data_IF_664731970828
#
_entry.id   IF_664731970828
#
_cell.length_a   1.000
_cell.length_b   1.000
_cell.length_c   1.000
_cell.angle_alpha   90.00
_cell.angle_beta   90.00
_cell.angle_gamma   90.00
#
_symmetry.space_group_name_H-M   'P 1'
#
loop_
_entity.id
_entity.type
_entity.pdbx_description
1 polymer ?
#
# COMPACT_ATOMS: atom_id res chain seq x y z
N UNK A 1 51.89 37.42 -16.84
CA UNK A 1 51.21 36.37 -16.96
C UNK A 1 50.99 35.79 -15.23
N UNK A 2 50.26 35.99 -14.52
CA UNK A 2 49.90 36.03 -13.65
C UNK A 2 48.86 35.24 -12.31
N UNK A 3 49.20 34.10 -12.45
CA UNK A 3 48.73 33.22 -11.38
C UNK A 3 48.29 33.68 -9.81
N UNK A 4 47.66 34.44 -10.04
CA UNK A 4 47.27 34.59 -8.05
C UNK A 4 46.45 33.37 -7.62
N UNK A 5 47.41 32.94 -6.51
CA UNK A 5 46.91 31.96 -6.29
C UNK A 5 45.83 32.75 -4.66
N UNK A 6 44.82 32.10 -4.48
CA UNK A 6 43.62 32.93 -3.76
C UNK A 6 44.19 32.83 -2.25
N UNK A 7 43.52 33.29 -1.45
CA UNK A 7 44.12 33.88 -0.07
C UNK A 7 43.60 32.88 0.82
N UNK A 8 44.14 32.51 1.93
CA UNK A 8 44.51 31.99 2.80
C UNK A 8 43.45 31.03 3.14
N UNK A 9 43.60 29.57 2.41
CA UNK A 9 43.09 28.92 2.73
C UNK A 9 42.39 28.93 4.33
N UNK A 10 41.67 29.61 4.55
CA UNK A 10 40.79 29.63 6.04
C UNK A 10 39.51 29.14 5.77
N UNK A 11 38.98 27.82 6.56
CA UNK A 11 38.08 27.34 6.02
C UNK A 11 37.78 26.01 6.73
N UNK A 12 36.92 25.33 7.51
CA UNK A 12 36.88 23.90 8.14
C UNK A 12 37.85 23.30 7.88
N UNK A 13 37.48 23.01 5.93
CA UNK A 13 38.19 22.18 5.51
C UNK A 13 40.33 22.31 5.75
N UNK A 14 40.66 23.26 5.69
CA UNK A 14 41.74 23.98 5.63
C UNK A 14 42.35 23.69 6.98
N UNK A 15 41.32 23.45 8.44
CA UNK A 15 41.62 22.99 9.57
C UNK A 15 42.08 21.49 9.49
N UNK A 16 41.10 21.01 8.98
CA UNK A 16 41.48 19.31 9.24
C UNK A 16 42.44 18.91 8.64
N UNK A 17 43.31 19.72 7.03
CA UNK A 17 44.12 19.27 6.22
C UNK A 17 45.48 19.66 7.19
N UNK A 18 45.61 20.22 7.94
CA UNK A 18 46.40 21.05 9.07
C UNK A 18 46.63 20.07 10.14
N UNK A 19 45.28 19.93 10.66
CA UNK A 19 45.21 18.93 11.99
C UNK A 19 44.85 17.30 11.79
N UNK A 20 45.50 16.27 11.40
CA UNK A 20 44.90 15.46 10.73
C UNK A 20 45.00 14.12 11.98
N UNK A 21 45.23 14.78 13.52
CA UNK A 21 44.50 13.92 13.93
C UNK A 21 43.30 14.49 15.21
N UNK A 22 42.77 15.44 14.40
CA UNK A 22 41.55 15.75 14.56
C UNK A 22 40.53 15.16 13.58
N UNK A 23 40.75 15.16 12.00
CA UNK A 23 40.18 14.95 10.81
C UNK A 23 40.17 13.29 11.56
N UNK A 24 40.87 12.40 11.99
CA UNK A 24 40.97 10.93 12.74
C UNK A 24 39.81 10.59 13.60
N UNK A 25 39.85 11.51 14.89
CA UNK A 25 39.35 11.45 15.76
C UNK A 25 37.71 11.55 15.37
N UNK A 26 37.71 12.69 14.62
CA UNK A 26 36.01 12.89 13.80
C UNK A 26 35.98 11.56 13.16
N UNK A 27 36.50 10.97 12.20
CA UNK A 27 36.42 9.69 11.86
C UNK A 27 36.29 8.50 12.81
N UNK A 28 36.85 8.42 13.71
CA UNK A 28 36.90 7.54 14.61
C UNK A 28 35.08 7.61 15.22
N UNK A 29 34.96 8.58 15.95
CA UNK A 29 33.57 8.82 16.56
C UNK A 29 32.21 8.24 15.46
N UNK A 30 32.54 8.97 14.31
CA UNK A 30 31.82 8.24 12.88
C UNK A 30 31.61 7.24 13.17
N UNK A 31 32.51 6.50 12.88
CA UNK A 31 32.49 5.21 12.87
C UNK A 31 31.16 4.25 14.08
N UNK A 32 32.41 4.84 14.81
CA UNK A 32 31.85 4.10 16.55
C UNK A 32 30.30 4.65 16.74
N UNK A 33 29.66 5.60 16.39
CA UNK A 33 28.35 5.99 15.98
C UNK A 33 27.28 5.15 15.00
N UNK A 34 28.01 5.02 13.77
CA UNK A 34 27.89 4.04 12.73
C UNK A 34 27.43 2.81 13.24
N UNK A 35 29.04 2.01 13.99
CA UNK A 35 28.71 1.07 14.51
C UNK A 35 27.42 0.59 15.48
N UNK A 36 27.13 1.49 16.36
CA UNK A 36 26.64 1.48 17.55
C UNK A 36 24.95 1.80 16.92
N UNK A 37 24.73 2.23 16.32
CA UNK A 37 23.34 2.35 15.07
C UNK A 37 22.98 0.70 14.40
N UNK A 38 23.82 0.31 13.81
CA UNK A 38 23.49 -0.97 13.02
C UNK A 38 22.46 -2.04 14.06
N UNK A 39 22.81 -2.28 15.40
CA UNK A 39 21.81 -3.13 16.04
C UNK A 39 20.39 -2.40 15.73
N UNK A 40 20.04 -1.25 16.03
CA UNK A 40 18.67 -0.64 16.34
C UNK A 40 18.34 -0.27 14.60
N UNK A 41 18.81 -0.38 13.63
CA UNK A 41 18.07 -0.05 12.06
C UNK A 41 17.40 -1.38 11.96
N UNK A 42 15.68 -0.72 11.86
CA UNK A 42 14.52 -2.26 11.72
C UNK A 42 15.22 -2.11 9.64
N UNK A 43 15.18 -3.50 9.93
CA UNK A 43 15.61 -4.43 8.29
C UNK A 43 13.70 -4.63 8.28
N UNK A 44 13.44 -4.20 7.14
CA UNK A 44 12.15 -4.86 6.30
C UNK A 44 12.34 -4.98 4.96
N UNK A 45 12.25 -6.17 4.84
CA UNK A 45 12.38 -6.63 3.43
C UNK A 45 11.06 -6.15 2.49
N UNK A 46 9.97 -6.03 2.42
CA UNK A 46 9.14 -4.73 2.11
C UNK A 46 8.23 -3.54 2.90
N UNK A 47 8.35 -2.40 2.24
CA UNK A 47 7.56 -1.47 3.09
C UNK A 47 6.31 -1.62 3.08
N UNK A 48 5.55 -1.31 4.33
CA UNK A 48 4.37 -1.75 4.17
C UNK A 48 3.57 -1.06 3.49
N UNK A 49 2.90 -1.76 2.15
CA UNK A 49 2.01 -1.20 1.23
C UNK A 49 0.83 -1.22 1.90
N UNK A 50 -0.14 -0.56 2.59
CA UNK A 50 -1.32 -0.09 2.75
C UNK A 50 -2.02 -0.27 1.89
N UNK A 51 -2.79 -1.85 1.43
CA UNK A 51 -3.47 -1.32 0.01
C UNK A 51 -5.35 -1.48 0.40
N UNK A 52 -5.97 -0.21 0.22
CA UNK A 52 -6.99 0.08 0.89
C UNK A 52 -7.96 -0.49 -0.10
N UNK A 53 -8.66 -1.88 -0.34
CA UNK A 53 -9.38 -2.02 -1.18
C UNK A 53 -10.67 -2.87 -0.03
N UNK A 54 -11.42 -2.65 -1.22
CA UNK A 54 -12.94 -3.82 -0.83
C UNK A 54 -12.92 -4.87 -1.74
N UNK A 55 -13.22 -6.11 -1.82
CA UNK A 55 -13.87 -7.00 -2.28
C UNK A 55 -15.08 -6.92 -2.51
N UNK A 56 -16.05 -7.40 -3.76
CA UNK A 56 -17.62 -7.57 -4.05
C UNK A 56 -17.54 -9.31 -4.71
N UNK A 57 -17.70 -10.15 -4.18
CA UNK A 57 -17.84 -11.51 -5.12
C UNK A 57 -19.59 -11.47 -5.27
N UNK A 58 -19.86 -12.20 -6.32
CA UNK A 58 -21.42 -12.76 -6.94
C UNK A 58 -20.86 -13.88 -7.01
N UNK A 59 -21.64 -15.07 -6.65
CA UNK A 59 -21.69 -16.57 -7.70
C UNK A 59 -23.05 -16.54 -8.87
N UNK A 60 -22.76 -17.07 -9.06
CA UNK A 60 -24.46 -17.60 -10.39
C UNK A 60 -23.41 -18.63 -11.09
N UNK A 61 -23.95 -19.99 -10.43
CA UNK A 61 -23.67 -21.05 -10.77
C UNK A 61 -24.43 -21.51 -12.51
N UNK A 62 -23.70 -22.51 -12.90
CA UNK A 62 -24.13 -22.57 -14.71
C UNK A 62 -23.91 -21.35 -15.21
N UNK A 63 -23.76 -20.02 -15.51
CA UNK A 63 -23.43 -19.14 -15.57
C UNK A 63 -22.04 -19.24 -16.24
N UNK A 64 -21.97 -18.92 -18.29
CA UNK A 64 -20.30 -18.57 -18.60
C UNK A 64 -19.82 -17.86 -18.16
N UNK A 65 -18.39 -16.97 -18.79
CA UNK A 65 -17.47 -16.39 -18.28
C UNK A 65 -18.18 -15.25 -18.94
N UNK A 66 -18.56 -14.88 -20.44
CA UNK A 66 -19.67 -13.56 -20.74
C UNK A 66 -20.28 -13.40 -19.98
N UNK A 67 -21.35 -14.02 -19.42
CA UNK A 67 -22.86 -13.94 -19.66
C UNK A 67 -22.78 -12.84 -18.12
N UNK A 68 -21.73 -14.02 -17.43
CA UNK A 68 -21.10 -13.22 -15.98
C UNK A 68 -20.75 -12.00 -16.33
N UNK A 69 -20.01 -11.66 -17.01
CA UNK A 69 -19.42 -10.51 -17.66
C UNK A 69 -20.43 -9.30 -17.50
N UNK A 70 -21.30 -9.54 -18.42
CA UNK A 70 -22.44 -8.51 -19.31
C UNK A 70 -23.37 -8.19 -18.18
N UNK A 71 -24.02 -9.43 -17.15
CA UNK A 71 -25.50 -9.56 -16.45
C UNK A 71 -25.17 -9.28 -15.29
N UNK A 72 -23.73 -9.46 -14.83
CA UNK A 72 -23.32 -9.46 -13.44
C UNK A 72 -22.21 -7.78 -13.52
N UNK A 73 -21.53 -7.91 -14.16
CA UNK A 73 -19.84 -6.72 -14.00
C UNK A 73 -20.80 -5.93 -14.41
N UNK A 74 -20.89 -5.55 -15.88
CA UNK A 74 -21.17 -4.49 -16.36
C UNK A 74 -22.22 -3.49 -15.85
N UNK A 75 -23.09 -4.06 -14.38
CA UNK A 75 -23.83 -3.64 -14.04
C UNK A 75 -24.06 -3.35 -13.03
N UNK A 76 -22.87 -3.64 -12.28
CA UNK A 76 -22.26 -3.58 -10.85
C UNK A 76 -21.02 -2.13 -10.84
N UNK A 77 -20.63 -2.65 -11.86
CA UNK A 77 -18.97 -1.98 -11.97
C UNK A 77 -19.41 -0.01 -12.48
N UNK A 78 -19.91 0.31 -12.97
CA UNK A 78 -20.50 1.76 -12.95
C UNK A 78 -21.05 2.73 -11.37
N UNK A 79 -21.68 1.45 -10.91
CA UNK A 79 -22.72 1.98 -9.50
C UNK A 79 -21.15 2.18 -8.66
N UNK A 80 -20.20 0.97 -8.42
CA UNK A 80 -19.01 0.92 -7.83
C UNK A 80 -18.46 1.77 -7.74
N UNK A 81 -18.26 2.61 -9.08
CA UNK A 81 -17.02 3.69 -9.47
C UNK A 81 -17.98 4.64 -9.10
N UNK A 82 -19.24 4.72 -8.76
CA UNK A 82 -19.58 5.95 -8.36
C UNK A 82 -19.81 6.22 -6.74
N UNK A 83 -19.43 5.17 -6.02
CA UNK A 83 -19.07 5.64 -4.49
C UNK A 83 -17.97 6.31 -4.31
N UNK A 84 -18.26 6.78 -3.11
CA UNK A 84 -17.12 8.36 -2.99
C UNK A 84 -15.39 7.46 -2.29
N UNK A 85 -14.67 7.74 -2.86
CA UNK A 85 -13.30 7.65 -2.21
C UNK A 85 -12.59 6.47 -3.28
N UNK A 86 -13.33 5.82 -4.44
CA UNK A 86 -12.77 4.94 -5.28
C UNK A 86 -11.54 5.59 -6.21
N UNK A 87 -10.82 4.99 -6.15
CA UNK A 87 -9.68 5.70 -7.36
C UNK A 87 -9.60 4.24 -8.48
N UNK A 88 -9.95 3.30 -8.29
CA UNK A 88 -9.69 2.23 -9.32
C UNK A 88 -10.60 1.05 -9.27
N UNK A 89 -11.78 0.19 -10.06
CA UNK A 89 -12.05 -0.95 -9.81
C UNK A 89 -11.37 -1.47 -10.98
N UNK A 90 -10.91 -2.96 -10.44
CA UNK A 90 -10.70 -4.27 -11.73
C UNK A 90 -11.62 -5.34 -11.14
N UNK A 91 -12.70 -5.79 -12.11
CA UNK A 91 -13.24 -7.15 -12.22
C UNK A 91 -12.58 -7.87 -12.68
N UNK A 92 -13.07 -9.40 -12.46
CA UNK A 92 -12.79 -10.43 -13.39
C UNK A 92 -13.93 -11.77 -13.27
N UNK A 93 -14.10 -11.50 -14.31
CA UNK A 93 -15.86 -12.93 -14.87
C UNK A 93 -15.06 -14.30 -14.73
N UNK A 94 -15.14 -15.27 -14.40
CA UNK A 94 -15.15 -16.47 -14.63
C UNK A 94 -16.39 -17.52 -14.48
N UNK A 95 -16.40 -18.70 -15.36
CA UNK A 95 -17.57 -19.13 -15.08
C UNK A 95 -18.03 -19.80 -13.52
N UNK A 96 -19.19 -19.05 -13.36
CA UNK A 96 -20.38 -19.26 -12.26
C UNK A 96 -19.81 -18.47 -10.99
N UNK A 97 -18.66 -17.04 -11.73
CA UNK A 97 -18.11 -16.00 -10.48
C UNK A 97 -17.88 -15.03 -11.14
N UNK A 98 -18.76 -13.56 -10.69
CA UNK A 98 -17.88 -12.17 -10.44
C UNK A 98 -17.65 -12.31 -9.58
N UNK A 99 -15.54 -11.65 -9.27
CA UNK A 99 -15.06 -10.92 -8.94
C UNK A 99 -15.02 -9.61 -8.88
N UNK A 100 -15.20 -8.55 -7.86
CA UNK A 100 -14.82 -6.97 -8.50
C UNK A 100 -13.66 -6.87 -6.90
N UNK A 101 -12.44 -5.86 -7.45
CA UNK A 101 -11.94 -5.56 -6.47
C UNK A 101 -12.10 -3.47 -6.75
N UNK A 102 -12.32 -2.68 -5.57
CA UNK A 102 -12.36 -1.28 -5.50
C UNK A 102 -11.50 -1.04 -4.98
N UNK A 103 -10.29 -0.34 -5.44
CA UNK A 103 -9.23 0.41 -4.92
C UNK A 103 -9.90 2.18 -4.48
N UNK A 104 -9.43 2.27 -2.67
CA UNK A 104 -9.83 3.52 -2.52
C UNK A 104 -8.46 4.33 -2.15
N UNK A 105 -8.83 5.60 -2.27
CA UNK A 105 -7.38 6.79 -1.81
C UNK A 105 -7.28 6.63 -0.29
N UNK A 106 -5.79 6.65 -0.62
CA UNK A 106 -5.17 6.35 1.07
C UNK A 106 -5.49 6.77 2.02
N UNK A 107 -6.14 6.48 2.78
CA UNK A 107 -6.12 6.71 4.47
C UNK A 107 -7.73 7.00 4.43
N UNK A 108 -8.67 6.66 3.58
CA UNK A 108 -10.04 6.69 3.27
C UNK A 108 -10.05 5.49 4.78
N UNK A 109 -11.90 5.77 5.49
CA UNK A 109 -12.15 4.89 6.41
C UNK A 109 -12.63 3.70 6.13
N UNK A 110 -11.67 2.63 5.74
CA UNK A 110 -12.49 0.99 4.87
C UNK A 110 -13.44 0.38 5.72
N UNK A 111 -14.13 0.70 7.05
CA UNK A 111 -15.08 0.36 7.15
C UNK A 111 -16.45 1.46 6.97
N UNK A 112 -16.49 2.61 6.83
CA UNK A 112 -17.43 3.12 6.01
C UNK A 112 -17.08 3.01 4.62
N UNK A 113 -16.10 2.54 3.69
CA UNK A 113 -16.16 2.51 2.54
C UNK A 113 -16.40 0.71 2.53
N UNK A 114 -16.79 -0.07 3.12
CA UNK A 114 -17.42 -1.72 3.38
C UNK A 114 -19.27 -0.95 3.17
N UNK A 115 -19.39 -0.02 4.01
CA UNK A 115 -21.21 -0.20 4.65
C UNK A 115 -21.25 0.64 3.13
N UNK A 116 -20.76 1.67 2.57
CA UNK A 116 -20.75 2.29 1.41
C UNK A 116 -21.31 1.18 0.04
N UNK A 117 -20.47 0.60 0.05
CA UNK A 117 -20.50 -0.08 -1.23
C UNK A 117 -21.45 -1.61 -1.22
N UNK A 118 -21.45 -2.01 -0.03
CA UNK A 118 -22.60 -2.51 0.19
C UNK A 118 -24.46 -2.33 -0.02
N UNK A 119 -24.26 -0.68 0.50
CA UNK A 119 -24.96 -0.01 0.28
C UNK A 119 -25.30 0.46 -1.25
N UNK A 120 -24.26 0.32 -1.79
CA UNK A 120 -24.23 0.75 -3.88
C UNK A 120 -24.78 -0.87 -4.55
N UNK A 121 -24.25 -1.45 -3.78
CA UNK A 121 -24.51 -2.77 -4.18
C UNK A 121 -26.08 -3.47 -4.04
N UNK A 122 -26.79 -3.38 -2.71
CA UNK A 122 -28.08 -3.38 -2.79
C UNK A 122 -29.09 -2.83 -3.34
N UNK A 123 -28.77 -1.56 -4.04
CA UNK A 123 -29.24 -0.75 -4.47
C UNK A 123 -29.63 -1.28 -5.77
N UNK A 124 -29.03 -2.54 -6.12
CA UNK A 124 -29.04 -2.71 -7.68
C UNK A 124 -29.82 -3.58 -7.79
N UNK A 125 -31.48 -3.83 -8.29
CA UNK A 125 -32.03 -4.69 -8.29
C UNK A 125 -32.51 -4.96 -10.20
N UNK A 126 -31.05 -5.29 -10.81
CA UNK A 126 -31.30 -5.85 -12.39
C UNK A 126 -30.08 -6.78 -12.55
N UNK A 127 -29.81 -7.28 -10.91
CA UNK A 127 -29.03 -8.41 -11.27
C UNK A 127 -29.89 -9.95 -12.18
N UNK A 128 -29.36 -11.14 -12.15
CA UNK A 128 -30.47 -12.17 -12.23
C UNK A 128 -31.05 -12.91 -10.94
N UNK A 129 -32.10 -13.17 -11.26
CA UNK A 129 -32.99 -14.29 -10.59
C UNK A 129 -31.75 -15.19 -9.87
N UNK A 130 -31.37 -16.27 -10.56
CA UNK A 130 -30.45 -16.84 -10.36
C UNK A 130 -29.27 -17.01 -9.71
N UNK A 131 -28.61 -15.12 -9.92
CA UNK A 131 -27.04 -15.02 -9.25
C UNK A 131 -27.79 -15.19 -7.71
N UNK A 132 -26.46 -15.46 -6.93
CA UNK A 132 -26.42 -15.30 -5.37
C UNK A 132 -26.52 -14.05 -4.62
N UNK A 133 -26.85 -13.57 -3.65
CA UNK A 133 -26.26 -12.25 -3.09
C UNK A 133 -24.83 -11.77 -3.33
N UNK A 134 -24.60 -10.88 -3.50
CA UNK A 134 -22.90 -10.10 -3.18
C UNK A 134 -22.64 -10.26 -2.22
N UNK A 135 -21.65 -10.90 -1.71
CA UNK A 135 -20.48 -10.99 -0.55
C UNK A 135 -19.58 -9.80 -0.43
N UNK A 136 -19.85 -8.86 -0.48
CA UNK A 136 -18.72 -7.62 0.32
C UNK A 136 -17.35 -8.20 1.65
N UNK A 137 -16.25 -7.68 1.45
CA UNK A 137 -15.40 -7.89 1.90
C UNK A 137 -14.74 -6.63 2.10
N UNK A 138 -14.73 -5.92 3.02
CA UNK A 138 -13.36 -5.31 3.50
C UNK A 138 -11.72 -6.08 3.71
N UNK A 139 -10.94 -5.46 3.20
CA UNK A 139 -9.81 -5.50 3.37
C UNK A 139 -9.00 -5.30 4.24
N UNK A 140 -9.36 -5.80 5.81
CA UNK A 140 -8.97 -5.67 6.65
C UNK A 140 -7.57 -6.09 7.23
N UNK A 141 -6.56 -5.06 7.12
CA UNK A 141 -5.11 -5.66 7.32
C UNK A 141 -4.84 -6.00 8.83
N UNK A 142 -5.50 -7.18 9.88
CA UNK A 142 -4.78 -6.72 10.90
C UNK A 142 -3.32 -7.17 10.65
N UNK A 143 -2.60 -6.26 11.49
CA UNK A 143 -0.98 -6.71 11.88
C UNK A 143 -1.13 -8.33 12.98
N UNK A 144 -0.65 -9.20 12.05
CA UNK A 144 -0.51 -10.55 12.67
C UNK A 144 0.55 -10.54 13.78
N UNK A 145 0.56 -9.51 14.88
CA UNK A 145 1.72 -9.32 15.84
C UNK A 145 1.61 -10.82 16.51
N UNK A 146 2.38 -11.67 16.19
CA UNK A 146 2.84 -12.73 16.82
C UNK A 146 4.27 -12.98 17.33
N UNK A 147 3.93 -12.20 18.47
CA UNK A 147 5.21 -12.25 19.37
C UNK A 147 5.59 -13.51 20.24
N UNK A 148 6.22 -14.45 19.54
CA UNK A 148 6.92 -15.84 20.48
C UNK A 148 8.05 -15.26 21.26
N UNK A 149 8.04 -14.26 22.34
CA UNK A 149 9.00 -14.91 23.28
C UNK A 149 9.19 -15.86 23.93
N UNK A 150 10.17 -16.79 23.78
CA UNK A 150 11.11 -18.16 24.30
C UNK A 150 12.30 -17.22 25.12
N UNK A 151 11.74 -17.36 26.28
CA UNK A 151 13.02 -16.76 27.09
C UNK A 151 13.65 -18.26 27.58
N UNK A 152 15.06 -17.86 27.34
CA UNK A 152 15.84 -19.21 28.25
C UNK A 152 16.86 -18.27 29.18
#
# INVERSE_FOLDING_TARGET
MVRDIPAAAGGILSYFTRHRTAANLLLVVLLVLGAAAIPNMRAQFFPDAIIDNVSVNVTWEGAGPEDVDGAIVQVLEPALLAVDGVESTASTSREGRASITLEFEPGWDMARAADDVQSAVDAITTLPEDADDPTVRGGAWGDRVTDVVIAG
#
